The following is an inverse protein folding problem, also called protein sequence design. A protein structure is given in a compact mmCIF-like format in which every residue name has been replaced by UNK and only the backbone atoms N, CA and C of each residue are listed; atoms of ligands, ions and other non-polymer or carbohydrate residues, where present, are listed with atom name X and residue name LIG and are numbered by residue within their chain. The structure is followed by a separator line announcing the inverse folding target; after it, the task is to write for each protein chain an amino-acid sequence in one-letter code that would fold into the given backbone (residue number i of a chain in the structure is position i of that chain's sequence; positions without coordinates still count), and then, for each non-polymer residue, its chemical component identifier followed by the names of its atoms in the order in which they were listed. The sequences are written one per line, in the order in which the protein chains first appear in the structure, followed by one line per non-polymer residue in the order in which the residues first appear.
data_IF_182406900686
#
_entry.id   IF_182406900686
#
_cell.length_a   1.000
_cell.length_b   1.000
_cell.length_c   1.000
_cell.angle_alpha   90.00
_cell.angle_beta   90.00
_cell.angle_gamma   90.00
#
_symmetry.space_group_name_H-M   'P 1'
#
loop_
_entity.id
_entity.type
_entity.pdbx_description
1 polymer ?
#
# COMPACT_ATOMS: atom_id res chain seq x y z
N UNK A 1 -19.98 -26.10 65.60
CA UNK A 1 -18.80 -27.13 64.18
C UNK A 1 -18.90 -26.36 62.75
N UNK A 2 -17.67 -25.81 62.98
CA UNK A 2 -18.00 -24.66 61.54
C UNK A 2 -17.31 -25.85 60.08
N UNK A 3 -18.40 -25.58 59.34
CA UNK A 3 -17.73 -25.75 57.68
C UNK A 3 -16.62 -25.34 57.41
N UNK A 4 -15.72 -25.27 57.00
CA UNK A 4 -14.69 -25.07 56.00
C UNK A 4 -15.08 -24.26 54.75
N UNK A 5 -15.03 -23.48 54.76
CA UNK A 5 -15.86 -22.45 53.58
C UNK A 5 -14.27 -22.90 52.09
N UNK A 6 -14.88 -23.49 50.73
CA UNK A 6 -14.03 -23.72 50.12
C UNK A 6 -13.42 -22.32 49.99
N UNK A 7 -12.29 -22.62 48.97
CA UNK A 7 -11.32 -20.90 48.78
C UNK A 7 -11.81 -20.61 47.49
N UNK A 8 -12.88 -19.58 47.34
CA UNK A 8 -13.36 -18.38 46.56
C UNK A 8 -11.89 -18.51 45.55
N UNK A 9 -11.85 -18.83 44.62
CA UNK A 9 -10.73 -18.69 43.04
C UNK A 9 -11.86 -17.59 42.12
N UNK A 10 -11.35 -16.63 42.92
CA UNK A 10 -11.50 -15.29 42.74
C UNK A 10 -10.76 -15.23 41.10
N UNK A 11 -11.14 -15.59 40.16
CA UNK A 11 -10.85 -15.26 38.90
C UNK A 11 -10.16 -13.91 38.54
N UNK A 12 -9.21 -13.58 38.82
CA UNK A 12 -8.62 -12.06 38.17
C UNK A 12 -9.28 -11.46 36.82
N UNK A 13 -10.23 -10.71 36.94
CA UNK A 13 -10.76 -9.91 35.62
C UNK A 13 -9.55 -9.35 34.98
N UNK A 14 -8.70 -9.69 33.80
CA UNK A 14 -7.78 -9.17 33.19
C UNK A 14 -8.28 -7.94 32.67
N UNK A 15 -7.49 -6.96 32.62
CA UNK A 15 -8.15 -5.86 32.21
C UNK A 15 -8.07 -6.04 30.30
N UNK A 16 -9.14 -5.52 29.58
CA UNK A 16 -9.07 -5.87 28.01
C UNK A 16 -9.14 -4.39 27.84
N UNK A 17 -7.94 -4.31 26.67
CA UNK A 17 -7.79 -3.28 25.77
C UNK A 17 -8.70 -2.82 25.34
N UNK A 18 -9.92 -3.07 25.05
CA UNK A 18 -10.60 -2.82 24.09
C UNK A 18 -11.91 -2.32 25.24
N UNK A 19 -12.02 -2.54 26.33
CA UNK A 19 -12.88 -1.98 27.94
C UNK A 19 -12.39 -0.58 28.02
N UNK A 20 -11.20 -0.44 27.50
CA UNK A 20 -10.77 1.17 27.98
C UNK A 20 -10.95 2.51 27.60
N UNK A 21 -11.27 2.18 26.28
CA UNK A 21 -11.85 3.34 25.10
C UNK A 21 -12.65 2.10 23.89
N UNK A 22 -13.77 2.56 23.98
CA UNK A 22 -14.76 1.50 22.59
C UNK A 22 -14.65 2.14 21.62
N UNK A 23 -14.52 3.37 21.27
CA UNK A 23 -14.63 4.28 19.99
C UNK A 23 -13.67 3.75 18.89
N UNK A 24 -11.87 3.62 20.12
CA UNK A 24 -10.84 3.64 19.03
C UNK A 24 -11.01 2.40 17.87
N UNK A 25 -11.71 1.55 18.33
CA UNK A 25 -12.08 0.16 17.71
C UNK A 25 -12.78 0.47 16.44
N UNK A 26 -13.65 1.43 16.51
CA UNK A 26 -13.83 1.84 15.28
C UNK A 26 -13.52 3.14 14.36
N UNK A 27 -12.76 3.65 14.78
CA UNK A 27 -12.01 5.01 14.28
C UNK A 27 -10.77 4.51 13.12
N UNK A 28 -10.85 4.40 12.00
CA UNK A 28 -9.78 4.25 10.90
C UNK A 28 -8.76 4.85 10.85
N UNK A 29 -8.51 5.63 12.09
CA UNK A 29 -7.35 6.63 12.28
C UNK A 29 -6.42 6.01 13.35
N UNK A 30 -7.32 5.43 14.12
CA UNK A 30 -6.85 4.58 15.66
C UNK A 30 -5.84 3.45 15.37
N UNK A 31 -6.25 2.76 13.76
CA UNK A 31 -6.45 1.70 13.56
C UNK A 31 -4.83 0.84 13.89
N UNK A 32 -3.75 1.51 13.74
CA UNK A 32 -2.52 0.89 14.30
C UNK A 32 -2.09 0.60 15.30
N UNK A 33 -2.93 1.65 16.27
CA UNK A 33 -3.00 1.29 17.75
C UNK A 33 -3.51 0.54 18.27
N UNK A 34 -4.78 0.49 17.57
CA UNK A 34 -5.76 -1.12 18.32
C UNK A 34 -5.45 -2.19 17.59
N UNK A 35 -4.68 -2.36 16.37
CA UNK A 35 -3.85 -3.59 16.33
C UNK A 35 -2.33 -4.03 17.29
N UNK A 36 -2.19 -2.57 17.96
CA UNK A 36 -0.89 -3.12 18.62
C UNK A 36 -1.15 -3.34 19.96
N UNK A 37 -2.66 -2.77 20.16
CA UNK A 37 -3.13 -2.94 21.69
C UNK A 37 -4.06 -4.41 21.46
N UNK A 38 -4.56 -4.95 20.03
CA UNK A 38 -4.94 -6.20 20.05
C UNK A 38 -3.74 -7.52 20.23
N UNK A 39 -2.55 -6.94 19.45
CA UNK A 39 -1.61 -8.16 19.46
C UNK A 39 -1.26 -8.15 20.90
N UNK A 40 -1.47 -7.53 21.94
CA UNK A 40 -0.74 -7.82 23.45
C UNK A 40 -2.23 -8.33 24.37
N UNK A 41 -3.32 -8.65 23.52
CA UNK A 41 -4.29 -8.98 24.45
C UNK A 41 -3.86 -10.58 24.65
N UNK A 42 -4.53 -10.76 25.71
CA UNK A 42 -4.59 -12.25 26.84
C UNK A 42 -5.78 -13.23 25.83
N UNK A 43 -6.85 -12.24 25.60
CA UNK A 43 -7.87 -12.74 24.55
C UNK A 43 -7.90 -12.89 23.58
N UNK A 44 -7.01 -12.43 22.42
CA UNK A 44 -7.48 -12.62 21.06
C UNK A 44 -7.47 -13.46 20.31
N UNK A 45 -7.46 -15.03 20.85
CA UNK A 45 -7.91 -16.27 20.00
C UNK A 45 -9.53 -16.44 20.60
N UNK A 46 -10.12 -15.96 21.55
CA UNK A 46 -11.39 -15.33 21.78
C UNK A 46 -11.98 -14.80 20.92
N UNK A 47 -11.45 -13.79 21.10
CA UNK A 47 -11.72 -12.56 20.41
C UNK A 47 -12.04 -12.45 18.69
N UNK A 48 -11.05 -13.67 18.10
CA UNK A 48 -11.26 -13.87 17.29
C UNK A 48 -12.41 -14.77 17.07
N UNK A 49 -12.70 -16.02 17.79
CA UNK A 49 -13.90 -16.59 17.56
C UNK A 49 -14.98 -16.03 17.56
N UNK A 50 -15.54 -15.42 18.69
CA UNK A 50 -16.64 -14.51 18.29
C UNK A 50 -16.70 -13.49 17.45
N UNK A 51 -15.49 -12.98 16.47
CA UNK A 51 -15.78 -12.48 15.57
C UNK A 51 -16.09 -13.20 14.80
N UNK A 52 -15.86 -14.33 14.59
CA UNK A 52 -16.47 -15.88 13.52
C UNK A 52 -17.72 -15.72 13.60
N UNK A 53 -18.17 -15.95 15.08
CA UNK A 53 -19.76 -16.25 14.87
C UNK A 53 -20.62 -14.94 14.77
N UNK A 54 -19.88 -13.78 15.85
CA UNK A 54 -21.08 -12.45 15.21
C UNK A 54 -20.92 -11.77 14.20
N UNK A 55 -19.74 -12.24 13.21
CA UNK A 55 -19.81 -11.74 11.48
C UNK A 55 -19.71 -9.97 11.66
N UNK A 56 -19.04 -9.58 12.55
CA UNK A 56 -18.78 -8.29 13.10
C UNK A 56 -19.10 -7.02 11.11
N UNK A 57 -19.64 -5.99 11.25
CA UNK A 57 -19.54 -5.65 9.81
C UNK A 57 -18.33 -4.30 9.89
N UNK A 58 -17.93 -3.88 11.45
CA UNK A 58 -16.58 -2.62 10.92
C UNK A 58 -16.12 -2.85 12.13
N UNK A 59 -14.87 -2.62 12.22
CA UNK A 59 -13.80 -1.89 13.51
C UNK A 59 -13.05 -3.26 13.42
N UNK A 60 -12.07 -3.39 14.39
CA UNK A 60 -10.58 -3.69 14.89
C UNK A 60 -11.12 -5.05 15.58
N UNK A 61 -11.40 -6.38 15.20
CA UNK A 61 -11.42 -7.69 15.93
C UNK A 61 -9.99 -8.84 16.03
N UNK A 62 -9.75 -9.12 16.97
CA UNK A 62 -8.55 -10.13 17.00
C UNK A 62 -7.18 -9.01 16.32
N UNK A 63 -6.93 -8.11 15.77
CA UNK A 63 -5.70 -7.58 15.16
C UNK A 63 -6.26 -7.38 13.62
N UNK A 64 -7.63 -7.84 13.52
CA UNK A 64 -8.47 -8.10 11.73
C UNK A 64 -9.31 -6.80 11.77
N UNK A 65 -9.28 -5.57 10.93
CA UNK A 65 -9.49 -4.47 10.53
C UNK A 65 -10.79 -4.86 9.65
N UNK A 66 -12.20 -4.88 9.48
CA UNK A 66 -12.93 -5.08 8.90
C UNK A 66 -13.86 -3.57 8.78
N UNK A 67 -13.89 -3.18 7.55
CA UNK A 67 -14.36 -2.00 6.40
C UNK A 67 -16.20 -2.20 5.70
N UNK A 68 -16.85 -2.96 6.56
CA UNK A 68 -18.01 -2.84 5.93
C UNK A 68 -18.29 -4.48 5.26
N UNK A 69 -17.25 -5.48 5.12
CA UNK A 69 -17.31 -6.76 4.59
C UNK A 69 -16.40 -7.61 5.88
N UNK A 70 -17.13 -8.44 6.20
CA UNK A 70 -16.63 -9.90 6.76
C UNK A 70 -15.89 -10.96 5.86
N UNK A 71 -16.06 -11.10 4.69
CA UNK A 71 -16.11 -12.86 3.98
C UNK A 71 -14.77 -12.44 3.69
N UNK A 72 -13.98 -11.29 3.56
CA UNK A 72 -12.52 -11.10 3.03
C UNK A 72 -11.73 -11.56 4.15
N UNK A 73 -12.22 -11.12 5.55
CA UNK A 73 -11.15 -11.07 6.41
C UNK A 73 -11.83 -12.49 7.14
N UNK A 74 -12.32 -13.52 7.06
CA UNK A 74 -12.86 -14.63 8.22
C UNK A 74 -11.55 -15.55 8.05
N UNK A 75 -10.79 -15.56 6.85
CA UNK A 75 -9.44 -16.18 6.92
C UNK A 75 -8.76 -16.23 8.04
N UNK A 76 -8.42 -15.12 8.01
CA UNK A 76 -7.76 -14.36 8.77
C UNK A 76 -8.02 -14.85 10.30
N UNK A 77 -8.98 -14.50 10.96
CA UNK A 77 -10.09 -14.76 12.09
C UNK A 77 -9.58 -16.43 12.11
N UNK A 78 -9.83 -16.87 11.32
CA UNK A 78 -9.94 -17.77 11.44
C UNK A 78 -8.13 -18.70 11.59
N UNK A 79 -7.52 -18.09 11.29
CA UNK A 79 -5.88 -18.41 11.48
C UNK A 79 -5.88 -18.03 12.84
N UNK A 80 -5.96 -16.92 13.28
CA UNK A 80 -6.37 -16.50 14.79
C UNK A 80 -6.67 -17.43 15.89
N UNK A 81 -7.99 -17.68 15.72
CA UNK A 81 -8.77 -18.80 16.59
C UNK A 81 -8.15 -20.06 16.69
N UNK A 82 -7.95 -21.04 15.46
CA UNK A 82 -7.10 -21.60 15.53
C UNK A 82 -5.66 -21.84 16.01
N UNK A 83 -4.74 -20.59 16.67
CA UNK A 83 -3.69 -20.70 16.95
C UNK A 83 -2.59 -21.42 15.67
N UNK A 84 -3.06 -21.91 15.05
CA UNK A 84 -1.91 -22.47 13.16
C UNK A 84 -0.94 -21.26 13.50
N UNK A 85 0.24 -21.22 13.53
CA UNK A 85 1.64 -20.68 13.38
C UNK A 85 1.27 -20.87 12.07
N UNK A 86 1.66 -20.08 11.03
CA UNK A 86 1.90 -20.11 9.58
C UNK A 86 3.30 -21.22 9.22
N UNK A 87 2.34 -22.03 8.33
CA UNK A 87 3.53 -23.12 8.17
C UNK A 87 4.86 -22.30 7.13
N UNK A 88 6.06 -22.52 8.45
CA UNK A 88 7.18 -21.98 8.27
C UNK A 88 7.78 -22.65 6.64
N UNK A 89 8.14 -21.94 5.96
CA UNK A 89 8.76 -22.19 4.45
C UNK A 89 9.98 -23.28 5.29
N UNK A 90 10.16 -24.14 4.96
CA UNK A 90 11.16 -25.61 5.47
C UNK A 90 12.40 -24.93 4.13
N UNK A 91 12.97 -23.78 4.40
CA UNK A 91 14.02 -23.07 4.10
C UNK A 91 14.71 -22.17 4.61
N UNK A 92 15.43 -22.68 5.72
CA UNK A 92 16.32 -21.93 6.50
C UNK A 92 17.21 -23.11 7.18
N UNK A 93 18.85 -22.81 6.82
CA UNK A 93 19.30 -23.42 7.01
C UNK A 93 19.87 -23.02 8.74
N UNK A 94 20.07 -24.38 8.90
CA UNK A 94 20.14 -24.10 10.95
C UNK A 94 21.48 -23.83 11.20
N UNK A 95 20.88 -22.11 11.94
CA UNK A 95 21.84 -21.22 12.61
C UNK A 95 21.96 -22.28 14.25
N UNK A 96 23.15 -23.09 14.65
CA UNK A 96 23.11 -23.81 16.16
C UNK A 96 22.81 -22.57 17.04
N UNK A 97 22.04 -22.84 17.87
CA UNK A 97 21.76 -21.75 18.99
C UNK A 97 22.75 -22.10 19.97
N UNK A 98 24.36 -20.80 20.21
CA UNK A 98 24.98 -20.64 21.59
C UNK A 98 23.73 -20.17 22.52
N UNK A 99 24.08 -20.46 24.06
CA UNK A 99 23.18 -19.49 24.70
C UNK A 99 23.64 -18.50 25.19
N UNK A 100 22.96 -17.42 25.06
CA UNK A 100 22.84 -15.85 25.36
C UNK A 100 22.85 -15.49 26.54
N UNK A 101 24.13 -15.51 27.01
CA UNK A 101 23.99 -14.50 28.49
C UNK A 101 23.41 -12.95 28.38
N UNK A 102 22.46 -13.36 29.63
CA UNK A 102 22.02 -12.73 29.64
C UNK A 102 22.32 -11.14 30.08
N UNK A 103 22.34 -9.75 28.81
CA UNK A 103 23.24 -8.92 29.37
C UNK A 103 22.33 -7.68 30.03
N UNK A 104 23.00 -7.04 30.60
CA UNK A 104 22.40 -5.82 31.77
C UNK A 104 21.25 -4.81 30.60
N UNK A 105 20.38 -4.74 31.21
CA UNK A 105 19.29 -4.02 30.39
C UNK A 105 19.76 -2.15 30.36
N UNK A 106 20.39 -2.31 29.05
CA UNK A 106 20.77 -0.62 28.74
C UNK A 106 19.71 0.29 29.08
N UNK A 107 19.66 1.44 29.59
CA UNK A 107 19.03 2.68 29.51
C UNK A 107 18.87 3.00 28.43
N UNK A 108 17.08 3.45 28.12
CA UNK A 108 16.62 3.24 26.92
C UNK A 108 16.82 4.95 26.28
N UNK A 109 18.10 4.75 24.95
CA UNK A 109 18.36 5.79 24.61
C UNK A 109 17.40 6.34 23.57
N UNK A 110 17.14 7.89 23.73
CA UNK A 110 16.00 8.37 22.99
C UNK A 110 16.13 8.09 21.17
N UNK A 111 14.93 7.88 20.92
CA UNK A 111 14.74 7.26 19.62
C UNK A 111 15.68 8.13 18.76
N UNK A 112 17.14 7.31 18.13
CA UNK A 112 17.83 7.73 17.00
C UNK A 112 17.40 9.19 16.14
N UNK A 113 17.69 10.25 16.13
CA UNK A 113 17.31 11.47 15.50
C UNK A 113 17.42 10.92 14.35
N UNK A 114 16.04 11.13 13.65
CA UNK A 114 15.85 10.43 12.27
C UNK A 114 17.06 10.22 11.35
N UNK A 115 17.51 8.69 11.30
CA UNK A 115 18.31 8.58 10.57
C UNK A 115 18.48 9.24 9.01
N UNK A 116 18.70 10.29 8.36
CA UNK A 116 18.68 10.87 6.88
C UNK A 116 19.70 9.95 6.17
N UNK A 117 19.20 8.64 5.49
CA UNK A 117 19.93 8.35 4.59
C UNK A 117 20.89 9.76 3.67
N UNK A 118 22.12 9.80 3.84
CA UNK A 118 23.07 10.96 2.99
C UNK A 118 23.06 10.41 1.49
N UNK A 119 22.22 9.40 0.96
CA UNK A 119 22.47 8.61 -0.19
C UNK A 119 20.58 8.84 -0.86
N UNK A 120 20.35 8.87 -1.69
CA UNK A 120 19.63 8.98 -2.30
C UNK A 120 19.12 7.48 -2.34
N UNK A 121 17.57 6.89 -1.91
CA UNK A 121 16.87 5.73 -1.50
C UNK A 121 16.79 5.11 -3.06
N UNK A 122 17.09 4.00 -3.56
CA UNK A 122 16.86 3.58 -4.87
C UNK A 122 15.23 3.80 -4.95
N UNK A 123 14.66 3.99 -6.17
CA UNK A 123 13.46 4.09 -6.54
C UNK A 123 12.22 3.01 -6.01
N UNK A 124 13.05 1.79 -5.98
CA UNK A 124 12.35 0.63 -5.59
C UNK A 124 11.85 0.31 -4.17
N UNK A 125 12.73 1.30 -3.21
CA UNK A 125 12.69 1.36 -1.55
C UNK A 125 11.71 2.17 -1.36
N UNK A 126 11.60 3.56 -2.76
CA UNK A 126 10.45 4.61 -2.41
C UNK A 126 9.19 3.77 -2.73
N UNK A 127 9.33 3.00 -3.98
CA UNK A 127 7.91 2.56 -4.06
C UNK A 127 7.41 1.65 -3.19
N UNK A 128 8.31 0.72 -2.77
CA UNK A 128 7.69 -0.42 -1.77
C UNK A 128 7.45 0.62 -0.58
N UNK A 129 8.35 1.74 -0.01
CA UNK A 129 7.35 2.28 1.20
C UNK A 129 6.45 3.20 1.24
N UNK A 130 6.49 3.93 0.23
CA UNK A 130 4.64 4.22 -0.53
C UNK A 130 3.17 3.45 -0.38
N UNK A 131 3.86 2.19 -0.97
CA UNK A 131 3.18 0.97 -1.28
C UNK A 131 2.69 0.13 0.52
N UNK A 132 3.49 0.47 1.44
CA UNK A 132 3.31 0.07 2.56
C UNK A 132 3.27 -1.14 2.32
N UNK A 133 3.51 -1.67 1.90
CA UNK A 133 3.70 -3.77 1.40
C UNK A 133 2.15 -3.91 0.84
N UNK A 134 1.43 -2.56 0.00
CA UNK A 134 -0.03 -3.15 -0.45
C UNK A 134 0.24 -3.04 -2.04
N UNK A 135 -0.65 -3.79 -2.47
CA UNK A 135 -1.08 -3.57 -3.82
C UNK A 135 -1.48 -2.13 -4.37
N UNK A 136 -0.44 -0.88 -5.15
CA UNK A 136 -1.66 -0.06 -5.50
C UNK A 136 -2.40 0.32 -6.84
N UNK A 137 -3.00 -0.73 -7.18
CA UNK A 137 -4.12 -1.72 -8.42
C UNK A 137 -5.30 -1.42 -7.91
N UNK A 138 -5.23 -2.63 -6.71
CA UNK A 138 -6.38 -2.89 -6.03
C UNK A 138 -7.67 -3.08 -6.72
N UNK A 139 -7.00 -3.68 -8.18
CA UNK A 139 -8.29 -3.80 -9.02
C UNK A 139 -9.08 -5.36 -8.53
N UNK A 140 -10.19 -5.81 -9.26
CA UNK A 140 -11.12 -7.20 -8.97
C UNK A 140 -9.74 -7.59 -9.23
N UNK A 141 -9.99 -8.93 -8.35
CA UNK A 141 -9.33 -10.33 -8.02
C UNK A 141 -7.67 -10.05 -6.97
N UNK A 142 -7.49 -8.72 -6.65
CA UNK A 142 -6.11 -7.95 -5.80
C UNK A 142 -6.12 -9.00 -4.78
N UNK A 143 -4.82 -9.64 -4.82
CA UNK A 143 -3.92 -10.09 -3.19
C UNK A 143 -4.09 -9.17 -2.18
N UNK A 144 -4.38 -7.87 -2.09
CA UNK A 144 -4.00 -6.24 -1.18
C UNK A 144 -2.63 -6.01 -0.81
N UNK A 145 -1.43 -7.23 -0.83
CA UNK A 145 -0.40 -6.98 -0.93
C UNK A 145 0.01 -7.23 -2.09
N UNK A 146 1.78 -5.93 -2.17
CA UNK A 146 1.94 -5.88 -3.19
C UNK A 146 3.40 -7.39 -3.37
N UNK A 147 3.67 -8.09 -4.22
CA UNK A 147 4.76 -9.14 -4.66
C UNK A 147 5.84 -8.78 -5.07
N UNK A 148 5.38 -7.59 -6.35
CA UNK A 148 6.84 -7.29 -7.35
C UNK A 148 6.53 -5.59 -7.73
N UNK A 149 7.53 -4.86 -8.29
CA UNK A 149 7.41 -3.90 -8.82
C UNK A 149 7.33 -3.47 -9.88
N UNK A 150 5.98 -2.99 -11.09
CA UNK A 150 5.91 -2.92 -12.41
C UNK A 150 6.13 -1.66 -12.54
N UNK A 151 6.90 -1.39 -14.07
CA UNK A 151 7.39 -0.85 -14.25
C UNK A 151 5.77 -0.06 -15.41
N UNK A 152 5.23 1.46 -15.52
CA UNK A 152 4.75 2.71 -16.40
C UNK A 152 5.46 2.11 -17.88
N UNK A 153 6.58 2.13 -18.39
CA UNK A 153 7.22 2.22 -19.21
C UNK A 153 6.85 0.59 -20.01
N UNK A 154 5.89 -0.48 -20.00
CA UNK A 154 6.16 -1.85 -20.56
C UNK A 154 7.57 -2.35 -20.79
N UNK A 155 8.51 -1.90 -19.91
CA UNK A 155 10.16 -2.34 -20.43
C UNK A 155 10.42 -3.15 -18.70
N UNK A 156 11.32 -3.55 -18.79
CA UNK A 156 12.04 -4.35 -17.30
C UNK A 156 12.52 -3.40 -16.67
N UNK A 157 12.07 -3.32 -15.20
CA UNK A 157 13.34 -2.20 -14.26
C UNK A 157 14.20 -2.24 -14.64
N UNK A 158 14.75 -0.72 -15.15
CA UNK A 158 16.08 -0.41 -15.25
C UNK A 158 17.30 0.79 -14.29
N UNK A 159 16.59 2.50 -15.27
CA UNK A 159 16.52 3.41 -14.71
C UNK A 159 15.25 3.75 -14.20
N UNK A 160 14.75 3.23 -14.13
CA UNK A 160 13.33 4.00 -13.60
C UNK A 160 13.40 4.40 -11.74
N UNK A 161 12.37 5.64 -12.07
CA UNK A 161 12.57 6.44 -10.85
C UNK A 161 11.17 5.94 -10.45
N UNK A 162 11.03 6.30 -9.37
CA UNK A 162 9.45 6.33 -8.17
C UNK A 162 8.29 6.23 -8.96
N UNK A 163 8.51 7.56 -9.74
CA UNK A 163 7.77 7.73 -11.02
C UNK A 163 6.74 7.28 -11.96
N UNK A 164 8.10 6.04 -12.48
CA UNK A 164 7.78 5.48 -13.55
C UNK A 164 7.57 3.89 -13.12
N UNK A 165 7.52 3.72 -11.72
CA UNK A 165 7.41 2.45 -10.99
C UNK A 165 6.12 2.13 -9.93
N UNK A 166 5.20 1.44 -9.82
CA UNK A 166 4.12 0.99 -8.88
C UNK A 166 4.21 -0.40 -8.31
N UNK A 167 3.69 -0.75 -7.36
CA UNK A 167 3.97 -1.83 -6.41
C UNK A 167 2.29 -2.80 -6.76
N UNK A 168 2.76 -3.87 -7.15
CA UNK A 168 1.67 -4.44 -7.89
C UNK A 168 1.52 -5.75 -6.95
N UNK A 169 0.45 -6.84 -7.21
CA UNK A 169 0.51 -8.54 -7.04
C UNK A 169 0.52 -9.06 -8.28
N UNK A 170 0.95 -10.02 -8.69
CA UNK A 170 0.56 -10.93 -9.40
C UNK A 170 0.01 -10.83 -10.78
N UNK A 171 -1.71 -10.94 -9.80
CA UNK A 171 -2.91 -11.29 -10.33
C UNK A 171 -3.33 -9.52 -11.15
N UNK A 172 -2.61 -8.02 -10.22
CA UNK A 172 -2.89 -6.72 -10.83
C UNK A 172 -1.60 -6.99 -11.91
N UNK A 173 -0.63 -7.19 -11.83
CA UNK A 173 0.43 -7.15 -13.14
C UNK A 173 -0.18 -7.69 -14.10
N UNK A 174 -0.80 -8.98 -14.14
CA UNK A 174 -1.24 -9.81 -15.45
C UNK A 174 -2.02 -9.23 -15.62
N UNK A 175 -3.17 -8.59 -15.29
CA UNK A 175 -4.51 -8.17 -15.72
C UNK A 175 -4.00 -6.65 -16.29
N UNK A 176 -3.34 -5.64 -15.80
CA UNK A 176 -2.56 -4.91 -16.50
C UNK A 176 -1.76 -4.83 -17.57
N UNK A 177 -0.99 -6.05 -17.71
CA UNK A 177 -0.20 -6.83 -18.91
C UNK A 177 -1.41 -7.00 -19.98
N UNK A 178 -2.63 -7.55 -19.86
CA UNK A 178 -3.63 -7.87 -21.09
C UNK A 178 -4.60 -7.07 -21.21
N UNK A 179 -4.15 -5.42 -20.56
CA UNK A 179 -5.15 -4.56 -20.96
C UNK A 179 -5.03 -3.77 -22.07
N UNK A 180 -6.30 -3.79 -22.75
CA UNK A 180 -6.26 -2.23 -23.37
C UNK A 180 -5.20 -1.34 -23.72
N UNK A 181 -4.39 -1.20 -24.47
CA UNK A 181 -3.11 0.08 -24.15
C UNK A 181 -3.91 0.92 -23.97
N UNK A 182 -4.66 1.53 -24.36
CA UNK A 182 -5.06 3.16 -24.49
C UNK A 182 -5.77 3.25 -23.42
N UNK A 183 -6.49 2.34 -22.97
CA UNK A 183 -7.18 2.23 -21.17
C UNK A 183 -6.16 2.13 -20.26
N UNK A 184 -5.42 1.21 -20.68
CA UNK A 184 -3.90 1.45 -19.35
C UNK A 184 -3.29 2.60 -18.91
N UNK A 185 -3.14 3.63 -20.66
CA UNK A 185 -2.39 4.52 -19.94
C UNK A 185 -3.76 5.98 -19.82
N UNK A 186 -4.71 5.63 -20.04
CA UNK A 186 -6.26 6.43 -19.68
C UNK A 186 -5.83 6.67 -17.89
N UNK A 187 -5.83 5.03 -17.89
CA UNK A 187 -6.05 4.70 -16.23
C UNK A 187 -4.33 4.92 -15.38
N UNK A 188 -3.41 5.28 -16.16
CA UNK A 188 -2.09 6.04 -16.15
C UNK A 188 -1.05 4.76 -15.33
N UNK A 189 -1.57 3.48 -15.54
CA UNK A 189 -0.58 2.27 -15.54
C UNK A 189 0.35 1.78 -16.56
N UNK A 190 0.12 3.18 -17.70
CA UNK A 190 1.55 2.93 -18.69
C UNK A 190 1.03 4.70 -19.03
N UNK A 191 2.61 5.21 -19.41
CA UNK A 191 3.15 6.20 -19.88
C UNK A 191 4.03 6.10 -21.25
N UNK A 192 3.95 7.05 -22.02
CA UNK A 192 4.58 7.15 -23.40
C UNK A 192 6.43 7.41 -22.93
N UNK A 193 6.80 8.12 -22.14
CA UNK A 193 7.87 8.08 -21.86
C UNK A 193 8.29 8.51 -20.12
N UNK A 194 9.62 8.15 -20.10
CA UNK A 194 10.04 8.08 -18.40
C UNK A 194 9.95 9.67 -18.15
N UNK A 195 9.82 11.17 -19.05
CA UNK A 195 9.81 12.46 -18.88
C UNK A 195 8.67 12.99 -18.21
N UNK A 196 7.50 11.79 -18.94
CA UNK A 196 6.22 12.05 -18.50
C UNK A 196 5.36 11.92 -17.34
N UNK A 197 5.91 10.89 -16.94
CA UNK A 197 5.57 9.83 -15.82
C UNK A 197 5.77 10.98 -14.62
N UNK A 198 6.27 11.63 -13.87
CA UNK A 198 5.59 12.79 -12.61
C UNK A 198 4.72 13.41 -13.04
N UNK A 199 3.96 13.38 -14.26
CA UNK A 199 2.82 14.99 -14.40
C UNK A 199 1.82 13.63 -15.15
N UNK A 200 1.72 12.55 -15.02
CA UNK A 200 1.04 11.77 -15.81
C UNK A 200 -0.30 10.94 -14.29
N UNK A 201 -1.21 11.35 -14.20
CA UNK A 201 -2.27 10.97 -13.50
C UNK A 201 -2.46 9.27 -13.13
N UNK A 202 -2.54 9.04 -12.11
CA UNK A 202 -2.08 7.08 -11.73
C UNK A 202 -3.51 7.22 -11.00
N UNK A 203 -4.69 6.04 -11.20
CA UNK A 203 -5.56 5.39 -10.70
C UNK A 203 -5.43 4.55 -9.67
N UNK A 204 -4.91 5.21 -8.51
CA UNK A 204 -4.48 4.33 -6.99
C UNK A 204 -5.59 3.56 -6.22
N UNK A 205 -5.40 2.63 -6.30
CA UNK A 205 -6.22 1.49 -5.51
C UNK A 205 -7.89 1.64 -5.79
N UNK A 206 -8.04 1.63 -7.28
CA UNK A 206 -9.42 2.14 -7.97
C UNK A 206 -9.93 2.90 -7.30
N UNK A 207 -9.70 4.24 -6.53
CA UNK A 207 -10.70 4.93 -5.62
C UNK A 207 -9.72 6.41 -6.01
N UNK A 208 -8.67 6.58 -6.20
CA UNK A 208 -7.85 7.92 -5.66
C UNK A 208 -7.02 8.23 -7.13
N UNK A 209 -7.50 9.38 -7.82
CA UNK A 209 -6.16 9.64 -8.71
C UNK A 209 -4.87 10.30 -8.08
N UNK A 210 -4.16 10.43 -8.01
CA UNK A 210 -2.94 10.59 -7.58
C UNK A 210 -1.64 11.46 -9.30
N UNK A 211 -0.35 11.73 -8.98
CA UNK A 211 0.68 12.10 -9.35
C UNK A 211 1.75 11.39 -8.52
N UNK A 212 2.33 10.56 -9.16
CA UNK A 212 3.70 9.65 -8.45
C UNK A 212 4.56 10.41 -8.93
N UNK A 213 5.35 10.96 -7.45
CA UNK A 213 6.33 11.69 -7.63
C UNK A 213 7.79 11.09 -7.75
N UNK A 214 8.84 12.06 -8.05
CA UNK A 214 10.18 10.75 -8.26
C UNK A 214 10.46 10.63 -7.30
N UNK A 215 10.48 11.24 -5.90
CA UNK A 215 10.96 10.97 -4.10
C UNK A 215 9.92 10.11 -3.46
N UNK A 216 9.26 9.26 -4.55
CA UNK A 216 7.95 8.50 -3.95
C UNK A 216 6.41 9.13 -3.25
N UNK A 217 6.38 10.04 -3.08
CA UNK A 217 5.57 10.36 -2.60
C UNK A 217 4.67 10.56 -3.37
N UNK A 218 3.16 10.83 -3.03
CA UNK A 218 1.58 10.84 -3.98
C UNK A 218 1.12 12.17 -3.56
N UNK A 219 0.99 12.93 -4.71
CA UNK A 219 0.26 14.39 -5.02
C UNK A 219 -0.82 13.93 -5.54
N UNK A 220 -2.05 14.90 -5.28
CA UNK A 220 -3.14 14.38 -5.79
C UNK A 220 -3.46 14.75 -6.96
N UNK A 221 -4.83 14.39 -8.00
CA UNK A 221 -4.20 14.39 -9.07
C UNK A 221 -6.16 14.59 -9.67
N UNK A 222 -6.62 15.34 -10.53
CA UNK A 222 -7.97 14.58 -11.38
C UNK A 222 -7.56 13.86 -12.31
N UNK A 223 -8.82 13.17 -12.24
CA UNK A 223 -8.65 11.98 -13.42
C UNK A 223 -8.54 13.00 -14.50
N UNK A 224 -7.48 12.07 -15.39
CA UNK A 224 -7.35 12.73 -16.90
C UNK A 224 -8.75 12.89 -17.97
N UNK A 225 -8.41 14.28 -17.87
CA UNK A 225 -9.98 14.94 -19.07
C UNK A 225 -10.12 14.27 -19.97
N UNK A 226 -11.13 14.28 -20.71
CA UNK A 226 -11.17 13.30 -22.41
C UNK A 226 -10.28 13.91 -23.02
N UNK A 227 -8.92 13.59 -23.98
CA UNK A 227 -8.51 13.93 -24.73
C UNK A 227 -9.38 14.68 -25.97
N UNK A 228 -9.44 16.07 -25.86
CA UNK A 228 -10.17 16.77 -27.17
C UNK A 228 -9.75 16.35 -28.24
N UNK A 229 -9.51 15.46 -28.98
CA UNK A 229 -9.17 14.87 -30.47
C UNK A 229 -8.36 15.76 -30.94
N UNK A 230 -7.19 15.57 -31.15
CA UNK A 230 -6.17 17.02 -31.87
C UNK A 230 -6.21 17.68 -32.61
N UNK A 231 -6.43 19.20 -32.30
CA UNK A 231 -6.07 19.93 -33.13
C UNK A 231 -4.90 19.96 -33.50
N UNK A 232 -4.10 18.77 -34.28
CA UNK A 232 -3.22 19.09 -35.25
C UNK A 232 -3.34 19.90 -36.51
N UNK A 233 -3.44 21.03 -36.17
CA UNK A 233 -3.59 22.36 -37.64
C UNK A 233 -1.98 22.01 -38.11
N UNK A 234 -1.78 21.13 -39.34
CA UNK A 234 -0.58 21.45 -39.59
C UNK A 234 -0.25 23.00 -39.18
N UNK A 235 1.28 23.36 -39.04
CA UNK A 235 1.41 24.76 -38.67
C UNK A 235 1.50 25.38 -40.18
N UNK A 236 0.58 26.00 -41.07
CA UNK A 236 0.25 26.69 -42.17
C UNK A 236 1.44 27.91 -42.30
N UNK A 237 2.89 27.58 -42.34
CA UNK A 237 3.53 28.66 -42.26
C UNK A 237 2.85 29.61 -43.30
N UNK A 238 2.62 30.64 -43.07
CA UNK A 238 2.13 32.05 -43.93
C UNK A 238 3.41 32.33 -45.01
N UNK A 239 2.81 31.97 -46.09
CA UNK A 239 3.86 31.83 -47.32
C UNK A 239 4.42 33.52 -47.27
N UNK A 240 6.06 34.04 -47.55
CA UNK A 240 5.87 35.05 -48.00
C UNK A 240 5.79 35.71 -49.09
N UNK A 241 4.99 37.41 -48.98
CA UNK A 241 4.49 38.03 -49.93
C UNK A 241 5.19 37.63 -51.42
N UNK A 242 4.74 37.42 -52.65
CA UNK A 242 5.71 38.04 -53.35
C UNK A 242 5.92 39.65 -53.50
N UNK A 243 7.66 39.52 -53.76
CA UNK A 243 8.30 41.01 -54.48
C UNK A 243 8.14 41.33 -55.44
N UNK A 244 7.16 42.47 -55.03
CA UNK A 244 6.80 43.09 -56.45
C UNK A 244 7.37 44.64 -56.38
N UNK A 245 8.56 44.29 -57.17
CA UNK A 245 9.39 45.92 -57.62
C UNK A 245 10.68 45.31 -57.32
N UNK A 246 11.50 45.33 -58.67
CA UNK A 246 11.86 46.45 -59.41
C UNK A 246 12.78 45.54 -60.60
N UNK A 247 11.85 45.79 -62.10
CA UNK A 247 12.67 45.64 -63.22
C UNK A 247 12.98 46.65 -63.82
N UNK A 248 13.24 47.93 -64.00
CA UNK A 248 13.54 49.32 -64.87
C UNK A 248 14.40 49.00 -65.66
N UNK A 249 14.11 49.22 -66.94
CA UNK A 249 14.91 49.65 -67.96
C UNK A 249 15.79 48.81 -68.63
N UNK A 250 15.26 48.61 -70.43
CA UNK A 250 16.22 49.03 -71.43
C UNK A 250 15.66 48.23 -72.42
N UNK A 251 15.53 49.04 -73.81
CA UNK A 251 15.09 48.76 -75.15
C UNK A 251 13.82 49.21 -75.50
#
# INVERSE_FOLDING_TARGET
MNHPAEPDCVAATVPLPCHADPDQWFDPAARTQSLAACLRCPRRRWCARRALTCRPSWGMWAGVWIDGRFTPVAHRLSSIAADTPPPRATGAVAASHRPLVRSPVRPESPPPAGVRCSTPAPAAALVWARASGHCEIMAPDCRLTADSLESRLGEPPGKDTASTLFAACVRCANSIASLDPKLARRLGYRVCSRDRAPDAPFLWRQQHWVILNTDGACGDASPPGPRRAGRDRPNLVPGAPPDHRLRHCMG
#
